data_IF_208669503029
#
_entry.id   IF_208669503029
#
_cell.length_a   1.000
_cell.length_b   1.000
_cell.length_c   1.000
_cell.angle_alpha   90.00
_cell.angle_beta   90.00
_cell.angle_gamma   90.00
#
_symmetry.space_group_name_H-M   'P 1'
#
loop_
_entity.id
_entity.type
_entity.pdbx_description
1 polymer ?
#
# COMPACT_ATOMS: atom_id res chain seq x y z
N UNK A 1 -24.26 15.46 64.76
CA UNK A 1 -23.62 15.66 64.46
C UNK A 1 -23.42 14.84 63.37
N UNK A 2 -23.37 15.12 62.88
CA UNK A 2 -23.40 14.92 61.71
C UNK A 2 -22.53 14.66 60.86
N UNK A 3 -22.52 14.30 59.97
CA UNK A 3 -22.17 14.51 59.11
C UNK A 3 -21.81 14.12 57.93
N UNK A 4 -21.30 13.61 57.63
CA UNK A 4 -21.15 13.63 57.05
C UNK A 4 -20.57 13.45 55.95
N UNK A 5 -20.32 13.33 55.29
CA UNK A 5 -19.79 13.22 54.01
C UNK A 5 -20.13 12.84 53.43
N UNK A 6 -20.02 12.97 52.96
CA UNK A 6 -19.48 12.99 51.92
C UNK A 6 -19.30 12.08 50.96
N UNK A 7 -19.77 11.60 50.43
CA UNK A 7 -18.20 12.00 49.40
C UNK A 7 -18.75 11.73 48.23
N UNK A 8 -18.45 11.71 47.66
CA UNK A 8 -18.28 11.70 47.15
C UNK A 8 -17.99 11.71 45.94
N UNK A 9 -17.94 11.27 45.02
CA UNK A 9 -17.49 11.12 44.13
C UNK A 9 -17.63 10.85 43.01
N UNK A 10 -17.36 11.15 42.55
CA UNK A 10 -17.11 10.76 41.96
C UNK A 10 -16.70 10.52 40.74
N UNK A 11 -16.42 10.27 40.13
CA UNK A 11 -16.30 9.72 39.08
C UNK A 11 -16.15 10.05 38.35
N UNK A 12 -15.98 10.02 37.76
CA UNK A 12 -15.58 10.16 36.91
C UNK A 12 -15.54 9.77 35.89
N UNK A 13 -15.30 9.76 35.05
CA UNK A 13 -15.29 8.95 34.13
C UNK A 13 -15.36 8.99 33.29
N UNK A 14 -15.04 8.75 32.51
CA UNK A 14 -14.81 8.49 32.01
C UNK A 14 -14.57 8.93 31.05
N UNK A 15 -14.07 8.33 29.68
CA UNK A 15 -14.15 8.21 29.53
C UNK A 15 -14.19 8.19 28.48
N UNK A 16 -14.50 8.02 27.75
CA UNK A 16 -14.05 8.11 27.21
C UNK A 16 -14.23 7.52 26.44
N UNK A 17 -14.07 7.19 25.64
CA UNK A 17 -14.20 7.18 25.00
C UNK A 17 -14.09 7.37 23.74
N UNK A 18 -14.18 7.00 23.27
CA UNK A 18 -14.35 6.91 22.33
C UNK A 18 -13.88 6.24 21.34
N UNK A 19 -13.92 6.72 21.09
CA UNK A 19 -13.83 6.29 20.17
C UNK A 19 -13.90 6.07 19.08
N UNK A 20 -13.62 5.81 19.00
CA UNK A 20 -13.91 4.92 18.06
C UNK A 20 -13.65 5.08 16.76
N UNK A 21 -13.53 5.64 16.12
CA UNK A 21 -13.99 5.49 15.57
C UNK A 21 -13.26 5.38 14.37
N UNK A 22 -12.92 5.59 14.06
CA UNK A 22 -11.68 5.96 13.44
C UNK A 22 -11.60 4.57 12.70
N UNK A 23 -11.65 3.80 12.89
CA UNK A 23 -11.45 3.47 12.73
C UNK A 23 -10.86 3.02 11.12
N UNK A 24 -11.55 3.30 10.80
CA UNK A 24 -10.04 3.18 9.40
C UNK A 24 -9.43 2.78 9.18
N UNK A 25 -8.49 3.36 10.44
CA UNK A 25 -7.17 3.61 10.07
C UNK A 25 -6.32 2.69 10.11
N UNK A 26 -7.05 1.49 10.18
CA UNK A 26 -6.64 0.71 10.65
C UNK A 26 -5.36 -0.01 9.75
N UNK A 27 -5.11 0.65 8.59
CA UNK A 27 -4.18 -0.03 8.07
C UNK A 27 -3.22 0.96 8.13
N UNK A 28 -3.05 1.33 8.72
CA UNK A 28 -2.02 2.26 8.50
C UNK A 28 -0.71 2.53 9.03
N UNK A 29 0.22 1.92 8.91
CA UNK A 29 0.86 2.06 10.18
C UNK A 29 1.72 3.03 9.45
N UNK A 30 2.66 2.94 10.45
CA UNK A 30 3.47 4.07 10.02
C UNK A 30 4.34 4.18 9.93
N UNK A 31 4.93 4.46 9.45
CA UNK A 31 5.80 4.93 8.92
C UNK A 31 6.95 4.85 9.20
N UNK A 32 7.90 4.10 9.99
CA UNK A 32 9.06 4.20 10.07
C UNK A 32 10.08 4.01 9.10
N UNK A 33 10.61 4.59 8.49
CA UNK A 33 11.73 4.33 7.41
C UNK A 33 12.19 3.10 8.00
N UNK A 34 12.69 1.99 6.90
CA UNK A 34 13.42 0.55 7.51
C UNK A 34 14.74 1.10 7.28
N UNK A 35 15.39 1.18 8.85
CA UNK A 35 16.68 1.05 8.81
C UNK A 35 17.09 0.02 8.43
N UNK A 36 18.13 0.03 7.85
CA UNK A 36 19.15 -1.44 6.94
C UNK A 36 19.95 -1.65 8.08
N UNK A 37 20.12 -2.67 8.80
CA UNK A 37 21.04 -3.06 9.56
C UNK A 37 21.51 -4.05 8.98
N UNK A 38 21.56 -4.93 7.64
CA UNK A 38 21.98 -5.60 7.53
C UNK A 38 22.75 -5.73 5.91
N UNK A 39 22.77 -6.94 5.33
CA UNK A 39 23.50 -6.85 3.67
C UNK A 39 22.34 -6.44 2.53
N UNK A 40 22.63 -5.74 1.83
CA UNK A 40 21.92 -4.94 0.94
C UNK A 40 21.35 -6.34 -0.05
N UNK A 41 20.33 -6.74 -0.46
CA UNK A 41 19.74 -7.60 -1.20
C UNK A 41 19.01 -7.01 -2.81
N UNK A 42 19.74 -7.46 -3.59
CA UNK A 42 19.22 -6.84 -5.03
C UNK A 42 17.67 -7.50 -5.43
N UNK A 43 16.84 -6.40 -5.87
CA UNK A 43 15.74 -7.42 -6.29
C UNK A 43 15.58 -6.63 -7.79
N UNK A 44 14.82 -7.43 -8.46
CA UNK A 44 14.26 -7.09 -9.51
C UNK A 44 12.83 -7.26 -9.65
N UNK A 45 12.19 -7.07 -11.25
CA UNK A 45 10.83 -6.90 -11.31
C UNK A 45 10.83 -5.14 -12.23
N UNK A 46 9.77 -4.77 -11.97
CA UNK A 46 9.46 -3.56 -13.12
C UNK A 46 10.73 -2.48 -13.16
N UNK A 47 10.90 -2.04 -13.95
CA UNK A 47 12.20 -0.86 -14.13
C UNK A 47 11.33 0.41 -13.61
N UNK A 48 11.88 0.95 -12.15
CA UNK A 48 11.42 1.92 -11.83
C UNK A 48 12.06 3.45 -12.70
N UNK A 49 11.14 3.97 -13.63
CA UNK A 49 11.67 5.60 -13.66
C UNK A 49 10.55 6.52 -13.33
N UNK A 50 11.37 7.65 -13.45
CA UNK A 50 10.15 9.02 -13.83
C UNK A 50 9.53 9.17 -14.76
N UNK A 51 8.01 9.17 -13.61
CA UNK A 51 6.86 9.22 -14.68
C UNK A 51 6.25 10.43 -14.30
N UNK A 52 5.15 11.18 -14.93
CA UNK A 52 4.13 11.91 -14.64
C UNK A 52 3.14 11.54 -14.12
N UNK A 53 2.29 11.73 -12.54
CA UNK A 53 1.53 11.26 -12.55
C UNK A 53 0.19 11.82 -13.29
N UNK A 54 -0.63 10.94 -13.06
CA UNK A 54 -2.01 10.98 -13.98
C UNK A 54 -2.97 11.80 -13.14
N UNK A 55 -3.22 12.87 -13.65
CA UNK A 55 -4.25 14.04 -13.21
C UNK A 55 -5.38 13.41 -12.52
N UNK A 56 -6.17 12.33 -13.36
CA UNK A 56 -7.73 11.92 -12.95
C UNK A 56 -7.52 10.59 -12.25
N UNK A 57 -6.23 9.80 -12.77
CA UNK A 57 -6.49 8.74 -11.25
C UNK A 57 -5.49 9.32 -10.37
N UNK A 58 -5.19 10.11 -10.05
CA UNK A 58 -4.98 10.50 -8.52
C UNK A 58 -5.74 11.87 -7.54
N UNK A 59 -7.26 12.01 -8.06
CA UNK A 59 -7.87 12.33 -7.60
C UNK A 59 -8.67 11.79 -6.07
N UNK A 60 -9.18 11.91 -5.04
CA UNK A 60 -9.77 11.62 -4.26
C UNK A 60 -10.92 11.35 -4.60
N UNK A 61 -11.35 10.05 -4.43
CA UNK A 61 -12.66 9.61 -4.79
C UNK A 61 -13.57 8.72 -3.52
N UNK A 62 -14.94 8.36 -4.37
CA UNK A 62 -15.53 8.07 -3.01
C UNK A 62 -16.22 6.70 -4.15
N UNK A 63 -16.11 5.39 -3.09
CA UNK A 63 -16.74 4.02 -3.82
C UNK A 63 -17.32 3.46 -3.01
N UNK A 64 -18.71 2.85 -3.24
CA UNK A 64 -19.47 1.79 -1.99
C UNK A 64 -19.76 2.62 -1.01
N UNK A 65 -19.60 3.93 -0.56
CA UNK A 65 -19.67 4.66 0.93
C UNK A 65 -18.52 4.99 1.35
N UNK A 66 -17.39 4.32 0.94
CA UNK A 66 -16.27 4.70 1.35
C UNK A 66 -15.35 5.68 0.60
N UNK A 67 -15.09 6.66 1.02
CA UNK A 67 -13.83 7.64 0.80
C UNK A 67 -12.26 7.04 0.79
N UNK A 68 -11.97 7.56 -0.05
CA UNK A 68 -10.56 6.80 -0.64
C UNK A 68 -9.27 8.41 -1.06
N UNK A 69 -8.65 8.09 -0.24
CA UNK A 69 -7.87 9.63 -0.49
C UNK A 69 -6.44 9.16 -0.78
N UNK A 70 -5.96 10.03 -2.05
CA UNK A 70 -4.25 9.50 -2.34
C UNK A 70 -3.38 10.16 -1.64
N UNK A 71 -2.58 9.24 -1.28
CA UNK A 71 -1.22 8.71 -0.53
C UNK A 71 -0.35 10.23 -1.05
N UNK A 72 -0.21 11.45 -0.17
CA UNK A 72 0.22 12.52 -0.53
C UNK A 72 1.98 12.22 -0.25
N UNK A 73 1.83 11.58 0.75
CA UNK A 73 3.69 11.22 0.83
C UNK A 73 3.70 9.59 1.20
N UNK A 74 4.20 9.08 0.25
CA UNK A 74 4.84 7.54 -0.19
C UNK A 74 5.96 7.40 0.54
N UNK A 75 6.85 8.66 0.22
CA UNK A 75 7.98 8.06 1.42
C UNK A 75 7.71 7.84 2.56
N UNK A 76 6.79 8.25 3.57
CA UNK A 76 6.20 8.06 4.97
C UNK A 76 5.05 6.47 4.65
N UNK A 77 4.90 5.59 3.71
CA UNK A 77 3.70 4.84 3.63
C UNK A 77 4.70 3.50 3.59
N UNK A 78 3.97 2.39 4.52
CA UNK A 78 4.13 1.30 4.61
C UNK A 78 2.83 0.60 4.64
N UNK A 79 2.48 -0.59 4.19
CA UNK A 79 1.38 -1.22 4.64
C UNK A 79 1.68 -2.86 3.98
N UNK A 80 0.64 -3.78 5.48
CA UNK A 80 0.63 -5.04 5.48
C UNK A 80 -0.36 -5.27 5.23
N UNK A 81 -0.92 -6.73 4.16
CA UNK A 81 -2.21 -7.13 4.41
C UNK A 81 -2.34 -8.27 3.07
N UNK A 82 -3.59 -8.45 2.76
CA UNK A 82 -3.56 -9.90 2.06
C UNK A 82 -3.45 -9.32 0.37
N UNK A 83 -2.64 -10.03 -0.24
CA UNK A 83 -3.07 -9.27 -1.80
C UNK A 83 -3.98 -10.45 -2.39
N UNK A 84 -4.56 -9.89 -3.22
CA UNK A 84 -5.22 -10.61 -4.21
C UNK A 84 -4.40 -10.37 -6.05
N UNK A 85 -4.95 -11.33 -6.68
CA UNK A 85 -4.67 -11.76 -7.91
C UNK A 85 -5.69 -10.95 -9.26
N UNK A 86 -5.21 -10.10 -9.77
CA UNK A 86 -6.26 -9.87 -10.95
C UNK A 86 -5.96 -10.68 -11.94
N UNK A 87 -7.11 -11.78 -12.33
CA UNK A 87 -6.95 -12.52 -13.37
C UNK A 87 -8.34 -12.05 -14.30
N UNK A 88 -7.48 -11.01 -15.68
CA UNK A 88 -8.35 -10.79 -16.55
C UNK A 88 -7.34 -11.62 -18.07
N UNK A 89 -8.20 -11.11 -18.71
CA UNK A 89 -7.69 -11.17 -20.00
C UNK A 89 -7.16 -10.09 -20.59
N UNK A 90 -6.12 -10.30 -21.39
CA UNK A 90 -5.20 -9.10 -21.91
C UNK A 90 -5.97 -8.42 -22.84
N UNK A 91 -5.58 -6.93 -22.30
CA UNK A 91 -6.39 -5.90 -23.22
C UNK A 91 -7.96 -5.94 -22.65
N UNK A 92 -8.64 -6.71 -21.64
CA UNK A 92 -9.95 -6.65 -21.47
C UNK A 92 -10.43 -5.08 -20.96
N UNK A 93 -9.83 -4.63 -20.47
CA UNK A 93 -10.32 -3.59 -19.58
C UNK A 93 -8.60 -2.69 -19.61
N UNK A 94 -9.06 -1.35 -19.37
CA UNK A 94 -8.57 0.20 -19.07
C UNK A 94 -8.02 -0.01 -17.61
N UNK A 95 -6.86 0.21 -17.33
CA UNK A 95 -6.68 0.62 -16.04
C UNK A 95 -6.73 2.32 -15.74
N UNK A 96 -7.02 2.42 -14.29
CA UNK A 96 -6.58 3.82 -14.29
C UNK A 96 -5.80 4.68 -14.53
N UNK A 97 -4.78 3.82 -14.79
CA UNK A 97 -4.23 4.97 -15.69
C UNK A 97 -4.35 4.88 -17.43
N UNK A 98 -4.95 4.51 -18.05
CA UNK A 98 -5.53 4.56 -18.75
C UNK A 98 -4.55 3.57 -19.87
N UNK A 99 -4.07 2.67 -19.56
CA UNK A 99 -3.08 1.58 -19.93
C UNK A 99 -4.40 0.24 -20.21
N UNK A 100 -4.01 -0.47 -21.41
CA UNK A 100 -4.60 -1.39 -21.04
C UNK A 100 -4.03 -2.85 -20.20
N UNK A 101 -4.74 -3.30 -19.98
CA UNK A 101 -4.10 -4.64 -18.72
C UNK A 101 -3.45 -5.47 -19.74
N UNK A 102 -2.52 -5.64 -18.74
CA UNK A 102 -1.63 -6.98 -19.60
C UNK A 102 -0.95 -7.96 -18.12
N UNK A 103 -1.48 -9.05 -18.04
CA UNK A 103 -1.20 -9.47 -17.11
C UNK A 103 0.12 -10.45 -17.38
N UNK A 104 0.74 -10.09 -17.67
CA UNK A 104 2.23 -10.47 -18.44
C UNK A 104 3.00 -9.61 -17.56
N UNK A 105 2.53 -8.35 -17.68
CA UNK A 105 3.72 -7.21 -16.75
C UNK A 105 3.67 -7.39 -15.41
N UNK A 106 4.62 -6.90 -14.58
CA UNK A 106 4.94 -6.66 -13.28
C UNK A 106 4.07 -5.64 -12.94
N UNK A 107 3.04 -5.80 -12.68
CA UNK A 107 1.86 -4.21 -12.49
C UNK A 107 1.23 -4.65 -11.45
N UNK A 108 0.42 -3.96 -10.49
CA UNK A 108 -0.86 -4.15 -9.64
C UNK A 108 -1.48 -2.55 -9.34
N UNK A 109 -2.53 -3.13 -8.74
CA UNK A 109 -3.37 -2.35 -8.55
C UNK A 109 -3.64 -2.24 -6.72
N UNK A 110 -3.94 -0.56 -6.43
CA UNK A 110 -3.78 -0.37 -5.00
C UNK A 110 -4.69 0.80 -5.13
N UNK A 111 -5.77 0.77 -3.98
CA UNK A 111 -6.87 1.98 -3.62
C UNK A 111 -6.22 3.35 -4.00
N UNK A 112 -4.94 3.86 -3.52
CA UNK A 112 -4.62 4.95 -3.06
C UNK A 112 -3.19 5.42 -3.07
N UNK A 113 -2.64 4.56 -3.37
CA UNK A 113 -1.18 4.83 -3.65
C UNK A 113 -1.11 5.82 -5.12
N UNK A 114 0.03 6.29 -5.12
CA UNK A 114 -0.06 7.58 -6.76
C UNK A 114 -0.21 6.53 -8.31
N UNK A 115 -0.71 7.04 -9.12
CA UNK A 115 -0.54 6.55 -10.16
C UNK A 115 0.30 7.35 -11.26
N UNK A 116 0.92 6.66 -12.50
CA UNK A 116 1.99 5.57 -12.03
C UNK A 116 2.85 5.64 -10.76
N UNK A 117 3.30 4.58 -10.44
CA UNK A 117 4.22 4.85 -9.41
C UNK A 117 4.70 3.73 -9.36
N UNK A 118 5.65 3.11 -8.18
CA UNK A 118 6.36 1.88 -8.27
C UNK A 118 6.34 1.49 -6.79
N UNK A 119 6.42 0.24 -6.35
CA UNK A 119 6.34 -0.08 -5.10
C UNK A 119 7.86 -1.76 -4.80
N UNK A 120 7.92 -1.73 -3.64
CA UNK A 120 8.82 -3.39 -3.53
C UNK A 120 7.03 -3.89 -2.73
N UNK A 121 6.92 -4.74 -3.32
CA UNK A 121 6.03 -6.01 -2.52
C UNK A 121 6.95 -7.24 -2.10
N UNK A 122 6.71 -7.50 -0.64
CA UNK A 122 7.49 -8.28 -0.16
C UNK A 122 6.45 -9.46 0.04
N UNK A 123 6.40 -10.93 -0.17
CA UNK A 123 5.55 -12.19 0.14
C UNK A 123 6.04 -12.56 1.57
N UNK A 124 5.24 -12.01 2.97
CA UNK A 124 5.85 -12.33 4.05
C UNK A 124 5.73 -13.97 4.56
N UNK A 125 5.41 -14.44 3.37
CA UNK A 125 5.60 -15.75 3.97
C UNK A 125 6.85 -16.86 3.19
N UNK A 126 7.56 -16.42 2.21
CA UNK A 126 8.43 -16.99 1.65
C UNK A 126 9.80 -15.90 1.46
N UNK A 127 9.55 -14.38 2.07
CA UNK A 127 10.77 -13.39 1.33
C UNK A 127 10.86 -12.86 0.20
N UNK A 128 10.41 -13.28 -0.88
CA UNK A 128 10.62 -13.02 -2.16
C UNK A 128 9.91 -11.96 -2.33
N UNK A 129 10.80 -10.82 -2.64
CA UNK A 129 10.19 -9.49 -3.70
C UNK A 129 10.79 -9.02 -4.65
N UNK A 130 9.90 -8.04 -5.60
CA UNK A 130 9.60 -7.77 -7.04
C UNK A 130 9.35 -6.40 -6.67
N UNK A 131 9.94 -5.17 -7.77
CA UNK A 131 9.22 -4.30 -7.67
C UNK A 131 7.69 -3.99 -8.82
N UNK A 132 7.30 -3.26 -8.24
CA UNK A 132 5.77 -3.30 -9.08
C UNK A 132 5.50 -2.32 -9.73
N UNK A 133 4.93 -1.53 -10.66
CA UNK A 133 4.83 -0.67 -11.52
C UNK A 133 2.59 -0.53 -10.89
N UNK A 134 2.63 0.47 -9.96
CA UNK A 134 1.22 0.81 -9.85
C UNK A 134 0.81 1.60 -11.14
N UNK A 135 -0.31 0.74 -11.97
CA UNK A 135 -0.90 1.70 -12.82
C UNK A 135 -3.02 1.56 -12.47
N UNK A 136 -3.54 1.09 -11.24
CA UNK A 136 -4.65 0.86 -11.11
C UNK A 136 -5.23 0.72 -10.23
N UNK A 137 -6.49 0.69 -9.41
CA UNK A 137 -7.29 1.27 -8.87
C UNK A 137 -7.83 0.06 -7.91
N UNK A 138 -8.08 -0.24 -7.07
CA UNK A 138 -8.81 -1.34 -6.01
C UNK A 138 -7.38 -1.93 -5.66
N UNK A 139 -7.88 -3.52 -4.49
CA UNK A 139 -9.20 -3.09 -4.72
C UNK A 139 -10.10 -2.87 -3.51
N UNK A 140 -11.32 -3.02 -3.50
CA UNK A 140 -12.43 -2.33 -3.03
C UNK A 140 -12.93 -2.89 -1.86
N UNK A 141 -13.39 -2.18 -1.05
CA UNK A 141 -14.20 -2.90 0.47
C UNK A 141 -13.85 -4.45 0.97
N UNK A 142 -12.42 -4.73 0.54
CA UNK A 142 -12.79 -6.21 1.28
C UNK A 142 -11.65 -6.00 2.18
N UNK A 143 -11.07 -7.41 2.52
CA UNK A 143 -9.61 -7.37 3.49
C UNK A 143 -8.27 -7.29 2.25
N UNK A 144 -8.36 -7.03 1.08
CA UNK A 144 -7.29 -7.14 0.69
C UNK A 144 -6.54 -5.75 0.11
N UNK A 145 -5.53 -5.53 0.13
CA UNK A 145 -4.63 -4.42 0.16
C UNK A 145 -4.35 -4.35 -1.21
N UNK A 146 -3.99 -4.89 -1.95
CA UNK A 146 -3.16 -4.89 -3.27
C UNK A 146 -3.80 -6.40 -4.56
N UNK A 147 -3.95 -6.32 -5.42
CA UNK A 147 -4.50 -6.59 -6.12
C UNK A 147 -3.21 -6.51 -7.41
N UNK A 148 -2.49 -8.11 -7.79
CA UNK A 148 -1.09 -8.43 -8.25
C UNK A 148 -1.94 -8.59 -9.69
N UNK A 149 -0.80 -8.21 -10.27
CA UNK A 149 -1.53 -9.10 -12.17
C UNK A 149 -1.09 -10.56 -11.78
N UNK A 150 -0.85 -11.03 -12.72
CA UNK A 150 -0.59 -12.78 -12.76
C UNK A 150 0.58 -12.65 -12.68
N UNK A 151 1.45 -12.68 -13.44
CA UNK A 151 3.13 -12.09 -13.73
C UNK A 151 3.68 -11.25 -12.43
N UNK A 152 3.09 -10.84 -12.25
CA UNK A 152 3.87 -9.87 -10.09
C UNK A 152 3.31 -11.34 -9.41
N UNK A 153 2.29 -11.98 -8.79
CA UNK A 153 1.71 -13.07 -8.61
C UNK A 153 3.01 -13.96 -8.83
N UNK A 154 2.82 -14.67 -9.71
CA UNK A 154 3.94 -15.80 -9.99
C UNK A 154 5.42 -15.62 -9.58
N UNK A 155 6.01 -14.46 -9.85
CA UNK A 155 6.95 -13.72 -9.46
C UNK A 155 7.23 -13.93 -7.95
N UNK A 156 6.12 -13.58 -7.22
CA UNK A 156 6.49 -13.85 -5.71
C UNK A 156 6.07 -15.09 -5.16
N UNK A 157 5.19 -16.09 -5.88
CA UNK A 157 4.47 -17.06 -5.55
C UNK A 157 3.37 -16.74 -4.61
N UNK A 158 2.54 -15.73 -4.40
CA UNK A 158 1.54 -15.17 -3.96
C UNK A 158 0.64 -16.35 -4.59
N UNK A 159 -0.65 -16.08 -3.15
CA UNK A 159 -1.81 -17.02 -3.54
C UNK A 159 -3.17 -15.48 -3.02
N UNK A 160 -4.38 -15.72 -3.21
CA UNK A 160 -5.37 -15.40 -2.66
C UNK A 160 -5.46 -14.84 -0.99
N UNK A 161 -4.35 -15.68 -0.74
CA UNK A 161 -4.69 -15.29 0.67
C UNK A 161 -3.19 -15.02 1.31
N UNK A 162 -1.92 -14.67 0.50
CA UNK A 162 -1.02 -14.08 1.21
C UNK A 162 -0.62 -13.05 1.61
N UNK A 163 -0.21 -12.62 3.08
CA UNK A 163 -0.20 -11.40 3.05
C UNK A 163 1.75 -10.78 2.49
N UNK A 164 1.37 -9.64 2.38
CA UNK A 164 2.29 -8.96 1.42
C UNK A 164 2.67 -7.71 2.48
N UNK A 165 4.07 -7.47 2.10
CA UNK A 165 4.42 -5.82 2.65
C UNK A 165 3.89 -5.21 1.40
N UNK A 166 3.81 -3.34 1.50
CA UNK A 166 3.90 -2.71 0.23
C UNK A 166 5.05 -1.78 1.14
N UNK A 167 5.81 -1.48 -0.04
CA UNK A 167 7.09 -0.26 0.45
C UNK A 167 7.22 0.45 -0.53
N UNK A 168 6.79 1.85 -1.21
CA UNK A 168 6.83 2.41 -2.06
C UNK A 168 8.35 2.97 -2.36
N UNK A 169 8.52 3.02 -3.84
CA UNK A 169 9.97 3.16 -4.39
C UNK A 169 9.32 5.07 -4.71
N UNK A 170 10.18 5.59 -4.51
CA UNK A 170 10.16 7.05 -4.93
C UNK A 170 11.31 7.62 -6.55
N UNK A 171 10.53 8.01 -7.10
CA UNK A 171 11.42 7.99 -8.21
C UNK A 171 11.74 9.47 -8.25
N UNK A 172 12.90 9.87 -8.26
CA UNK A 172 13.16 11.62 -9.02
C UNK A 172 13.38 11.59 -10.25
N UNK A 173 13.25 13.20 -10.28
CA UNK A 173 12.87 13.35 -11.93
C UNK A 173 14.59 13.18 -12.58
N UNK A 174 15.17 13.04 -11.90
CA UNK A 174 17.01 12.67 -12.71
C UNK A 174 17.27 11.02 -12.56
N UNK A 175 16.22 10.13 -11.98
CA UNK A 175 16.11 8.49 -11.58
C UNK A 175 16.46 8.39 -10.48
N UNK A 176 17.09 9.13 -9.64
CA UNK A 176 17.75 8.81 -8.25
C UNK A 176 16.18 8.24 -7.71
N UNK A 177 16.66 7.11 -7.09
CA UNK A 177 15.65 6.13 -6.27
C UNK A 177 15.58 6.40 -4.83
N UNK A 178 14.42 5.99 -3.50
CA UNK A 178 14.24 6.47 -2.46
C UNK A 178 13.36 5.95 -2.09
N UNK A 179 12.72 5.76 -0.72
CA UNK A 179 11.77 5.76 0.04
C UNK A 179 11.91 4.40 0.44
N UNK A 180 10.70 3.84 1.20
CA UNK A 180 10.62 2.86 2.04
C UNK A 180 11.03 1.37 1.45
N UNK A 181 11.03 1.49 0.27
CA UNK A 181 11.31 0.20 -0.50
C UNK A 181 12.59 0.52 -1.47
N UNK A 182 13.28 1.14 -1.17
CA UNK A 182 14.60 1.12 -1.27
C UNK A 182 15.49 0.52 0.09
N UNK A 183 14.72 0.12 1.10
CA UNK A 183 15.83 0.19 2.31
C UNK A 183 16.42 -1.39 2.05
N UNK A 184 17.57 -1.64 2.63
CA UNK A 184 17.96 -2.40 2.50
C UNK A 184 18.49 -3.35 1.02
N UNK A 185 17.82 -2.80 0.08
CA UNK A 185 17.42 -3.20 -1.39
C UNK A 185 18.33 -2.39 -2.27
N UNK A 186 19.20 -2.77 -3.57
CA UNK A 186 18.93 -2.53 -4.44
C UNK A 186 18.45 -2.46 -5.91
N UNK A 187 18.23 -2.11 -6.50
CA UNK A 187 16.96 -2.93 -7.81
C UNK A 187 18.35 -2.63 -9.50
N UNK A 188 17.93 -4.19 -9.65
CA UNK A 188 18.47 -4.98 -10.72
C UNK A 188 18.70 -3.74 -11.84
N UNK A 189 19.32 -3.77 -12.44
CA UNK A 189 19.56 -3.33 -13.78
C UNK A 189 19.55 -3.89 -15.09
#
# INVERSE_FOLDING_TARGET
MRKQWLGICIAAGLLAACSGEDVQQKTVSVPQPAVCNGPTVEISGADPHFETLNATANQDYERDGKSYKIVQDPANFTQTGLAAIYDAEPNSNLTASGEAFDPTQLTAAHPTLPIPSYARITNLANGRMIVVRINDRGPYGNDRVISLSRASADRLNTSNNTKVRIDPIIVSQDGALSGPGMACTTVAK
#
